data_IF_395420059007
#
_entry.id   IF_395420059007
#
_cell.length_a   1.000
_cell.length_b   1.000
_cell.length_c   1.000
_cell.angle_alpha   90.00
_cell.angle_beta   90.00
_cell.angle_gamma   90.00
#
_symmetry.space_group_name_H-M   'P 1'
#
loop_
_entity.id
_entity.type
_entity.pdbx_description
1 polymer ?
#
# COMPACT_ATOMS: atom_id res chain seq x y z
N UNK A 1 17.71 14.40 -8.98
CA UNK A 1 16.64 14.58 -9.57
C UNK A 1 16.09 13.03 -9.92
N UNK A 2 14.48 12.61 -9.13
CA UNK A 2 14.13 10.93 -8.68
C UNK A 2 13.62 10.81 -10.15
N UNK A 3 14.40 9.77 -11.24
CA UNK A 3 13.23 9.35 -12.53
C UNK A 3 11.72 9.50 -12.20
N UNK A 4 11.39 8.81 -11.16
CA UNK A 4 9.86 8.73 -10.83
C UNK A 4 9.04 10.33 -11.21
N UNK A 5 9.85 11.37 -11.06
CA UNK A 5 9.42 12.64 -10.87
C UNK A 5 9.13 13.48 -12.36
N UNK A 6 10.02 12.50 -13.26
CA UNK A 6 9.95 13.20 -14.37
C UNK A 6 8.81 12.30 -15.21
N UNK A 7 8.65 10.83 -15.15
CA UNK A 7 8.01 10.19 -15.87
C UNK A 7 6.22 10.19 -15.43
N UNK A 8 6.28 10.75 -14.31
CA UNK A 8 4.80 11.73 -13.22
C UNK A 8 4.51 12.70 -13.93
N UNK A 9 5.54 13.77 -14.21
CA UNK A 9 4.91 15.13 -14.96
C UNK A 9 5.37 15.34 -16.85
N UNK A 10 5.52 14.17 -17.05
CA UNK A 10 5.35 13.96 -18.79
C UNK A 10 4.47 13.05 -18.90
N UNK A 11 3.14 12.38 -18.39
CA UNK A 11 2.28 11.99 -18.03
C UNK A 11 1.18 12.25 -19.21
N UNK A 12 1.45 13.67 -19.08
CA UNK A 12 0.04 14.71 -19.73
C UNK A 12 0.55 14.80 -21.16
N UNK A 13 2.11 14.93 -21.61
CA UNK A 13 2.32 14.90 -22.85
C UNK A 13 2.48 13.77 -23.60
N UNK A 14 2.09 12.52 -23.17
CA UNK A 14 1.91 11.22 -23.90
C UNK A 14 0.58 10.79 -24.22
N UNK A 15 -0.41 11.21 -23.44
CA UNK A 15 -1.39 10.88 -24.01
C UNK A 15 -2.12 11.52 -24.95
N UNK A 16 -1.59 11.76 -26.03
CA UNK A 16 -2.34 12.31 -27.53
C UNK A 16 -1.08 11.25 -28.55
N UNK A 17 -0.24 10.30 -28.13
CA UNK A 17 0.74 10.10 -29.49
C UNK A 17 0.30 8.59 -29.44
N UNK A 18 -0.58 8.42 -30.15
CA UNK A 18 -1.22 6.72 -30.45
C UNK A 18 -0.14 5.54 -30.83
N UNK A 19 0.92 5.90 -30.84
CA UNK A 19 1.81 5.05 -31.52
C UNK A 19 3.39 5.50 -31.06
N UNK A 20 4.15 4.63 -30.73
CA UNK A 20 5.96 5.03 -31.03
C UNK A 20 6.21 4.03 -32.66
N UNK A 21 6.82 4.52 -33.30
CA UNK A 21 7.45 3.89 -34.41
C UNK A 21 9.33 3.76 -33.60
N UNK A 22 9.45 1.91 -33.84
CA UNK A 22 10.64 1.60 -33.43
C UNK A 22 11.46 2.03 -34.78
N UNK A 23 12.83 1.68 -34.22
CA UNK A 23 14.13 1.91 -35.33
C UNK A 23 13.95 0.67 -36.29
N UNK A 24 13.22 -0.94 -36.32
CA UNK A 24 13.20 -1.22 -36.86
C UNK A 24 11.64 -1.30 -38.17
N UNK A 25 11.09 0.18 -37.66
CA UNK A 25 9.96 0.39 -38.63
C UNK A 25 9.08 -0.11 -38.31
N UNK A 26 8.44 -0.62 -36.99
CA UNK A 26 7.50 -1.47 -36.27
C UNK A 26 6.95 -0.12 -35.61
N UNK A 27 5.19 0.16 -35.78
CA UNK A 27 4.89 0.72 -34.72
C UNK A 27 3.99 0.09 -33.76
N UNK A 28 4.37 0.54 -32.53
CA UNK A 28 3.82 -0.39 -30.86
C UNK A 28 3.08 0.71 -30.45
N UNK A 29 2.21 0.40 -29.62
CA UNK A 29 1.37 1.39 -28.60
C UNK A 29 2.51 1.65 -27.64
N UNK A 30 2.21 2.83 -26.87
CA UNK A 30 3.13 3.27 -25.72
C UNK A 30 2.84 1.56 -24.87
N UNK A 31 1.71 1.49 -24.37
CA UNK A 31 0.78 0.11 -23.70
C UNK A 31 1.68 -1.08 -23.91
N UNK A 32 2.10 -1.77 -25.23
CA UNK A 32 2.86 -2.35 -25.74
C UNK A 32 4.09 -2.60 -25.38
N UNK A 33 4.56 -1.22 -25.18
CA UNK A 33 5.97 -0.77 -24.90
C UNK A 33 6.26 -1.38 -23.29
N UNK A 34 5.23 -0.51 -22.83
CA UNK A 34 5.28 -0.68 -21.16
C UNK A 34 4.82 -2.00 -20.45
N UNK A 35 3.91 -2.42 -21.49
CA UNK A 35 3.79 -4.15 -21.07
C UNK A 35 5.36 -5.17 -21.33
N UNK A 36 5.99 -4.62 -22.19
CA UNK A 36 7.35 -5.60 -22.39
C UNK A 36 8.26 -5.11 -20.91
N UNK A 37 8.19 -3.95 -20.45
CA UNK A 37 9.24 -3.44 -19.40
C UNK A 37 8.83 -3.55 -18.36
N UNK A 38 7.72 -3.99 -17.90
CA UNK A 38 7.16 -4.26 -16.57
C UNK A 38 5.61 -5.00 -16.59
N UNK A 39 5.24 -5.44 -16.07
CA UNK A 39 4.45 -6.41 -15.47
C UNK A 39 3.69 -5.73 -14.46
N UNK A 40 4.74 -4.85 -13.92
CA UNK A 40 4.63 -4.82 -11.78
C UNK A 40 4.00 -2.75 -12.23
N UNK A 41 4.31 -2.50 -13.25
CA UNK A 41 3.75 -0.83 -13.22
C UNK A 41 2.29 -0.46 -13.99
N UNK A 42 1.97 -1.17 -14.74
CA UNK A 42 0.32 -0.97 -15.11
C UNK A 42 -0.63 -1.99 -14.00
N UNK A 43 0.17 -2.60 -13.20
CA UNK A 43 -0.71 -3.38 -12.31
C UNK A 43 -0.75 -2.42 -10.91
N UNK A 44 -0.38 -1.42 -10.82
CA UNK A 44 -0.38 -0.27 -9.70
C UNK A 44 -1.84 0.53 -9.40
N UNK A 45 -2.33 0.10 -10.64
CA UNK A 45 -3.92 1.29 -10.11
C UNK A 45 -5.08 0.21 -9.13
N UNK A 46 -5.06 -0.90 -9.99
CA UNK A 46 -6.60 -2.01 -9.40
C UNK A 46 -5.52 -3.19 -8.22
N UNK A 47 -6.19 -3.37 -6.80
CA UNK A 47 -6.30 -4.41 -6.45
C UNK A 47 -4.93 -4.09 -5.49
N UNK A 48 -4.24 -3.07 -4.88
CA UNK A 48 -3.20 -2.90 -4.19
C UNK A 48 -3.69 -3.68 -2.90
N UNK A 49 -2.18 -4.30 -2.70
CA UNK A 49 -1.84 -5.15 -1.66
C UNK A 49 -2.07 -4.16 -0.15
N UNK A 50 -2.68 -4.37 1.20
CA UNK A 50 -2.52 -3.90 2.21
C UNK A 50 -2.12 -5.06 3.25
N UNK A 51 -1.32 -4.92 3.63
CA UNK A 51 -0.52 -5.94 4.78
C UNK A 51 -1.36 -5.57 6.17
N UNK A 52 -2.14 -6.41 6.35
CA UNK A 52 -3.23 -6.55 8.09
C UNK A 52 -2.13 -6.78 9.30
N UNK A 53 -2.12 -5.74 10.12
CA UNK A 53 -1.44 -5.64 11.28
C UNK A 53 0.16 -6.20 10.67
N UNK A 54 0.70 -5.27 9.43
CA UNK A 54 1.56 -5.76 8.82
C UNK A 54 2.08 -7.14 8.21
N UNK A 55 3.06 -7.59 8.20
CA UNK A 55 3.00 -9.40 7.74
C UNK A 55 2.99 -10.30 8.66
N UNK A 56 1.54 -10.04 9.36
CA UNK A 56 1.30 -10.78 10.37
C UNK A 56 1.13 -12.57 10.43
N UNK A 57 1.59 -12.72 8.88
CA UNK A 57 1.42 -14.55 8.61
C UNK A 57 2.93 -14.96 8.95
N UNK A 58 3.97 -14.38 9.06
CA UNK A 58 5.36 -14.88 10.06
C UNK A 58 6.06 -14.30 11.28
N UNK A 59 5.24 -12.69 10.98
CA UNK A 59 5.47 -11.98 12.52
C UNK A 59 4.97 -11.49 13.15
N UNK A 60 5.05 -10.99 14.53
CA UNK A 60 3.96 -10.81 15.49
C UNK A 60 3.31 -9.37 14.96
N UNK A 61 2.12 -9.66 15.24
CA UNK A 61 1.25 -8.38 14.55
C UNK A 61 1.51 -7.33 15.03
N UNK A 62 1.09 -6.41 14.53
CA UNK A 62 1.46 -4.63 15.07
C UNK A 62 2.54 -4.22 15.65
N UNK A 63 3.63 -5.05 14.91
CA UNK A 63 5.05 -4.40 15.24
C UNK A 63 5.78 -3.73 14.74
N UNK A 64 6.66 -3.27 14.85
CA UNK A 64 8.02 -2.65 13.72
C UNK A 64 8.67 -3.60 13.16
N UNK A 65 9.17 -4.50 13.26
CA UNK A 65 9.36 -6.09 12.93
C UNK A 65 8.29 -6.30 11.77
N UNK A 66 6.63 -6.54 11.79
CA UNK A 66 6.03 -6.70 11.12
C UNK A 66 5.48 -5.32 10.10
N UNK A 67 5.64 -4.39 10.31
CA UNK A 67 5.63 -3.33 9.36
C UNK A 67 6.85 -3.22 8.67
N UNK A 68 7.90 -3.33 9.09
CA UNK A 68 8.97 -3.46 7.88
C UNK A 68 9.11 -4.66 7.32
N UNK A 69 8.68 -6.17 7.52
CA UNK A 69 8.95 -6.75 6.92
C UNK A 69 7.74 -6.40 5.84
N UNK A 70 7.02 -6.45 5.81
CA UNK A 70 5.51 -6.03 5.09
C UNK A 70 6.09 -5.08 4.40
N UNK A 71 6.85 -3.94 4.45
CA UNK A 71 7.85 -2.55 3.35
C UNK A 71 8.60 -3.74 2.11
N UNK A 72 8.90 -4.50 3.41
CA UNK A 72 10.38 -5.08 2.30
C UNK A 72 9.39 -6.39 1.41
N UNK A 73 8.69 -6.73 1.46
CA UNK A 73 8.10 -7.68 1.03
C UNK A 73 6.61 -6.92 -0.15
N UNK A 74 7.11 -5.40 -0.36
CA UNK A 74 6.65 -4.91 -1.53
C UNK A 74 4.76 -4.28 -1.64
N UNK A 75 4.37 -4.51 0.01
CA UNK A 75 2.66 -4.04 0.00
C UNK A 75 2.77 -2.77 -0.05
N UNK A 76 1.59 -2.38 -0.95
CA UNK A 76 1.43 -0.99 -1.23
C UNK A 76 1.17 -0.17 0.43
N UNK A 77 0.30 -0.66 1.27
CA UNK A 77 -0.50 0.19 2.11
C UNK A 77 -0.10 -1.09 3.33
N UNK A 78 0.33 -0.72 4.91
CA UNK A 78 0.25 -0.88 6.15
C UNK A 78 -0.80 -0.70 6.90
N UNK A 79 -1.63 -1.89 7.26
CA UNK A 79 -2.51 -1.57 8.75
C UNK A 79 -2.13 -1.94 9.87
N UNK A 80 -2.51 -0.92 10.75
CA UNK A 80 -2.56 -0.98 12.20
C UNK A 80 -3.44 -0.63 12.65
N UNK A 81 -4.02 -1.32 13.96
CA UNK A 81 -5.23 -1.14 14.85
C UNK A 81 -4.18 -0.11 16.09
N UNK A 82 -5.24 1.35 16.81
CA UNK A 82 -4.27 2.17 17.18
C UNK A 82 -5.48 2.12 18.93
N UNK A 83 -4.83 2.51 19.31
CA UNK A 83 -5.46 2.66 20.53
C UNK A 83 -4.72 3.98 21.59
N UNK A 84 -5.64 4.38 22.32
CA UNK A 84 -4.96 5.61 23.40
C UNK A 84 -4.42 5.00 24.77
N UNK A 85 -3.30 5.55 25.26
CA UNK A 85 -2.71 5.08 26.58
C UNK A 85 -3.86 5.81 27.90
N UNK A 86 -3.68 6.07 29.13
CA UNK A 86 -4.26 6.61 30.07
C UNK A 86 -3.41 7.95 30.31
N UNK A 87 -1.93 7.94 29.87
CA UNK A 87 -1.30 9.27 30.11
C UNK A 87 -0.92 9.65 28.89
N UNK A 88 -1.89 9.27 27.52
CA UNK A 88 -2.49 10.16 26.60
C UNK A 88 -1.23 9.58 25.23
N UNK A 89 -0.80 9.07 25.17
CA UNK A 89 -0.12 8.38 23.88
C UNK A 89 -0.77 7.29 23.25
N UNK A 90 -0.45 7.30 22.03
CA UNK A 90 -1.09 6.26 20.84
C UNK A 90 -0.10 5.21 20.18
N UNK A 91 -0.73 3.99 21.03
CA UNK A 91 -0.13 2.47 20.38
C UNK A 91 -0.92 1.47 19.68
N UNK A 92 0.24 0.78 19.03
CA UNK A 92 -0.43 0.10 17.80
C UNK A 92 -0.74 -1.45 18.47
N UNK A 93 -1.92 -1.73 18.79
CA UNK A 93 -2.62 -2.96 19.22
C UNK A 93 -3.93 -3.18 18.46
N UNK A 94 -4.11 -4.33 18.32
CA UNK A 94 -5.71 -4.69 17.93
C UNK A 94 -6.62 -4.94 19.21
N UNK A 95 -6.05 -5.30 19.95
CA UNK A 95 -7.23 -6.36 21.58
C UNK A 95 -7.33 -4.80 22.28
N UNK A 96 -8.51 -4.84 22.78
CA UNK A 96 -8.60 -4.03 24.42
C UNK A 96 -7.61 -4.13 25.22
N UNK A 97 -7.05 -5.01 25.04
CA UNK A 97 -6.47 -5.78 26.79
C UNK A 97 -4.73 -5.75 25.91
N UNK A 98 -4.03 -5.97 26.28
CA UNK A 98 -2.30 -6.09 26.14
C UNK A 98 -2.16 -8.12 26.52
N UNK A 99 -3.13 -8.76 26.93
CA UNK A 99 -2.76 -10.16 27.66
C UNK A 99 -2.61 -11.23 26.37
N UNK A 100 -3.58 -11.01 25.03
CA UNK A 100 -3.22 -12.11 24.35
C UNK A 100 -2.02 -11.93 23.55
N UNK A 101 -1.18 -11.13 23.35
CA UNK A 101 0.14 -10.59 22.66
C UNK A 101 1.40 -10.53 23.22
N UNK A 102 0.89 -10.21 24.80
CA UNK A 102 2.20 -10.05 25.83
C UNK A 102 2.06 -10.88 26.99
N UNK A 103 3.50 -10.66 27.82
CA UNK A 103 3.23 -11.39 29.10
C UNK A 103 2.71 -10.80 30.36
N UNK A 104 2.31 -9.28 29.82
CA UNK A 104 1.11 -8.14 30.49
C UNK A 104 0.24 -8.85 30.97
N UNK A 105 -0.70 -7.80 31.54
CA UNK A 105 -1.98 -8.01 31.95
C UNK A 105 -3.05 -6.63 31.88
N UNK A 106 -3.68 -6.28 31.12
CA UNK A 106 -4.25 -5.31 31.66
C UNK A 106 -4.99 -4.51 30.40
N UNK A 107 -6.08 -3.37 30.71
CA UNK A 107 -6.61 -2.66 29.27
C UNK A 107 -6.13 -1.57 29.22
N UNK A 108 -5.63 -1.56 27.67
CA UNK A 108 -4.75 -0.42 27.09
C UNK A 108 -5.06 0.81 27.19
N UNK A 109 -6.18 1.70 27.11
CA UNK A 109 -6.69 2.76 27.58
C UNK A 109 -6.90 3.08 28.78
N UNK A 110 -6.38 1.75 30.17
CA UNK A 110 -6.34 2.19 31.71
C UNK A 110 -5.02 2.33 31.92
N UNK A 111 -3.77 1.61 31.10
CA UNK A 111 -2.04 1.52 31.42
C UNK A 111 -1.78 2.61 30.85
N UNK A 112 -0.32 3.32 31.59
CA UNK A 112 0.54 4.50 30.92
C UNK A 112 1.32 3.81 29.93
N UNK A 113 1.92 4.51 29.01
CA UNK A 113 2.80 4.06 28.21
C UNK A 113 4.07 3.26 28.34
N UNK A 114 4.55 3.79 29.57
CA UNK A 114 5.42 2.88 30.56
C UNK A 114 5.03 1.75 31.18
N UNK A 115 3.61 1.33 31.83
CA UNK A 115 3.30 0.17 31.96
C UNK A 115 3.60 -0.65 30.80
N UNK A 116 2.34 -0.47 29.59
CA UNK A 116 2.76 -0.95 28.03
C UNK A 116 4.43 -1.70 27.98
N UNK A 117 5.40 -0.55 27.59
CA UNK A 117 6.40 -0.92 27.47
C UNK A 117 6.88 -1.72 28.57
N UNK A 118 6.97 -1.97 29.76
CA UNK A 118 7.02 -2.82 30.13
C UNK A 118 6.77 -4.51 29.84
N UNK A 119 5.62 -4.47 29.10
CA UNK A 119 4.96 -5.53 28.71
C UNK A 119 6.11 -5.90 27.62
N UNK A 120 5.93 -7.98 27.48
CA UNK A 120 7.05 -8.14 26.08
C UNK A 120 5.90 -9.18 25.04
N UNK A 121 6.11 -8.60 24.20
CA UNK A 121 5.82 -9.51 23.03
C UNK A 121 5.64 -10.67 23.25
N UNK A 122 4.95 -11.67 23.50
CA UNK A 122 5.39 -13.17 23.88
C UNK A 122 4.92 -14.44 22.96
N UNK A 123 3.52 -13.63 22.34
CA UNK A 123 2.48 -14.38 21.28
C UNK A 123 2.56 -13.89 19.80
N UNK A 124 2.40 -14.82 18.97
CA UNK A 124 2.12 -14.62 17.32
C UNK A 124 3.07 -14.82 16.87
N UNK A 125 2.94 -15.02 15.35
CA UNK A 125 3.65 -16.13 14.40
C UNK A 125 4.98 -15.64 14.04
N UNK A 126 6.10 -16.60 13.95
CA UNK A 126 7.19 -15.96 14.18
C UNK A 126 8.05 -15.72 15.08
N UNK A 127 7.26 -15.64 16.55
CA UNK A 127 7.92 -14.61 17.65
C UNK A 127 9.16 -15.37 18.22
N UNK A 128 9.43 -16.52 18.05
CA UNK A 128 10.82 -17.49 18.39
C UNK A 128 11.81 -16.81 17.62
N UNK A 129 11.80 -16.06 16.57
CA UNK A 129 13.07 -15.29 15.75
C UNK A 129 12.61 -13.82 16.13
N UNK A 130 11.87 -13.59 16.83
CA UNK A 130 11.66 -11.72 17.49
C UNK A 130 11.68 -11.82 18.96
N UNK A 131 13.02 -12.33 19.24
CA UNK A 131 12.80 -12.02 20.82
C UNK A 131 12.83 -10.36 21.36
N UNK A 132 12.18 -10.10 22.17
CA UNK A 132 12.07 -9.10 22.96
C UNK A 132 10.98 -7.81 22.51
N UNK A 133 10.53 -8.38 21.59
CA UNK A 133 9.09 -6.74 20.74
C UNK A 133 8.77 -6.32 21.82
N UNK A 134 8.03 -4.83 21.73
CA UNK A 134 7.63 -3.90 22.48
C UNK A 134 6.00 -3.65 21.56
N UNK A 135 5.04 -3.50 22.22
CA UNK A 135 3.89 -2.52 21.43
C UNK A 135 4.54 -1.12 21.13
N UNK A 136 4.22 -0.62 19.69
CA UNK A 136 5.18 0.42 19.57
C UNK A 136 4.48 1.31 19.80
N UNK A 137 4.63 2.59 19.41
CA UNK A 137 3.97 3.82 19.34
C UNK A 137 3.59 4.04 17.82
N UNK A 138 2.56 4.56 18.08
CA UNK A 138 2.07 5.04 16.41
C UNK A 138 2.87 5.52 15.36
N UNK A 139 3.58 6.68 16.27
CA UNK A 139 4.48 7.56 15.60
C UNK A 139 5.59 6.67 14.90
N UNK A 140 6.05 5.41 15.52
CA UNK A 140 7.41 4.67 15.28
C UNK A 140 6.59 3.97 13.53
N UNK A 141 5.10 3.75 13.97
CA UNK A 141 4.85 2.86 13.03
C UNK A 141 4.43 4.05 11.52
N UNK A 142 4.67 5.08 11.48
CA UNK A 142 4.33 6.53 10.88
C UNK A 142 5.29 6.72 10.11
N UNK A 143 6.81 6.64 11.18
CA UNK A 143 8.33 6.64 10.80
C UNK A 143 8.55 5.30 9.80
N UNK A 144 8.28 4.39 10.25
CA UNK A 144 8.78 3.33 9.11
C UNK A 144 7.71 3.61 7.98
N UNK A 145 6.55 4.01 7.83
CA UNK A 145 5.82 3.82 6.92
C UNK A 145 6.65 5.09 5.94
N UNK A 146 6.60 6.21 6.18
CA UNK A 146 7.20 7.43 5.52
C UNK A 146 9.33 6.91 5.33
N UNK A 147 9.57 5.94 5.67
CA UNK A 147 11.06 5.72 5.41
C UNK A 147 11.12 4.72 4.51
N UNK A 148 9.87 3.93 4.09
CA UNK A 148 9.67 2.78 3.33
C UNK A 148 9.20 3.16 1.66
N UNK A 149 8.27 4.13 2.21
CA UNK A 149 7.10 4.77 0.76
C UNK A 149 5.58 4.17 0.99
N UNK A 150 5.71 3.57 2.25
CA UNK A 150 4.68 2.54 1.85
C UNK A 150 3.49 3.58 2.77
N UNK A 151 1.55 3.17 2.37
CA UNK A 151 0.81 4.17 2.96
C UNK A 151 0.06 3.82 4.19
N UNK A 152 0.31 4.24 4.71
CA UNK A 152 -0.14 4.19 6.50
C UNK A 152 -1.74 4.06 6.01
N UNK A 153 -2.29 2.83 6.42
CA UNK A 153 -3.65 2.77 6.55
C UNK A 153 -3.66 2.18 8.37
N UNK A 154 -4.58 3.23 8.41
CA UNK A 154 -4.81 3.55 10.45
C UNK A 154 -6.68 2.77 10.78
N UNK A 155 -6.56 1.74 11.65
CA UNK A 155 -7.50 1.19 12.28
C UNK A 155 -8.11 2.21 13.63
N UNK A 156 -9.03 2.96 13.84
CA UNK A 156 -9.34 3.81 15.11
C UNK A 156 -9.98 2.62 16.03
N UNK A 157 -9.53 2.18 16.59
CA UNK A 157 -10.01 0.90 17.80
C UNK A 157 -10.70 1.43 18.99
N UNK A 158 -9.30 2.05 19.74
CA UNK A 158 -9.07 2.24 21.16
C UNK A 158 -9.94 4.05 21.07
N UNK A 159 -10.00 4.47 20.42
CA UNK A 159 -10.40 6.39 20.54
C UNK A 159 -11.72 6.30 20.72
N UNK A 160 -12.18 6.70 21.90
CA UNK A 160 -13.43 6.98 21.84
C UNK A 160 -14.42 8.38 20.78
N UNK A 161 -14.88 8.39 20.45
CA UNK A 161 -15.80 9.38 19.66
C UNK A 161 -15.28 10.61 20.37
N UNK A 162 -16.05 10.92 21.40
CA UNK A 162 -16.08 12.10 22.49
C UNK A 162 -14.58 12.78 22.58
N UNK A 163 -13.25 11.66 22.26
CA UNK A 163 -12.16 12.28 23.00
C UNK A 163 -11.48 13.00 21.57
N UNK A 164 -11.84 14.30 20.68
CA UNK A 164 -11.39 14.56 20.10
C UNK A 164 -9.55 15.02 20.29
N UNK A 165 -8.69 15.05 21.06
CA UNK A 165 -8.21 15.41 21.29
C UNK A 165 -6.79 14.04 20.88
N UNK A 166 -7.21 13.24 20.50
CA UNK A 166 -7.04 11.63 20.16
C UNK A 166 -6.57 11.74 18.93
N UNK A 167 -7.76 11.74 18.21
CA UNK A 167 -7.88 12.30 16.98
C UNK A 167 -6.74 13.62 16.06
N UNK A 168 -7.08 14.62 16.88
CA UNK A 168 -6.12 15.63 16.64
C UNK A 168 -4.57 15.37 16.74
N UNK A 169 -3.87 14.37 18.21
CA UNK A 169 -2.66 14.05 17.57
C UNK A 169 -2.28 13.18 17.12
N UNK A 170 -3.19 12.39 16.16
CA UNK A 170 -3.19 11.65 15.93
C UNK A 170 -2.85 12.11 14.13
N UNK A 171 -3.52 12.91 13.79
CA UNK A 171 -3.57 14.15 12.73
C UNK A 171 -2.36 14.64 12.38
N UNK A 172 -2.08 14.79 13.87
CA UNK A 172 -0.61 16.09 13.89
C UNK A 172 0.31 15.26 14.08
N UNK A 173 0.83 14.00 14.07
CA UNK A 173 1.68 12.71 13.80
C UNK A 173 1.20 12.93 12.71
N UNK A 174 0.81 12.59 11.60
CA UNK A 174 0.67 12.53 10.40
C UNK A 174 1.34 13.35 9.46
N UNK A 175 0.76 14.74 10.31
CA UNK A 175 1.40 16.02 9.42
C UNK A 175 2.92 16.11 9.60
N UNK A 176 3.09 15.82 10.65
CA UNK A 176 4.68 16.24 10.85
C UNK A 176 5.41 15.09 10.26
N UNK A 177 4.77 13.95 9.97
CA UNK A 177 5.67 13.10 9.15
C UNK A 177 5.51 13.35 7.34
N UNK A 178 4.59 14.40 7.19
CA UNK A 178 4.17 14.82 5.82
C UNK A 178 3.21 13.82 5.20
N UNK A 179 2.41 12.90 5.62
CA UNK A 179 1.98 11.89 5.15
C UNK A 179 0.81 12.26 4.74
N UNK A 180 -0.21 13.30 5.39
CA UNK A 180 -1.59 13.21 5.13
C UNK A 180 -1.89 13.14 3.49
N UNK A 181 -1.57 13.39 2.37
CA UNK A 181 -2.18 13.33 1.28
C UNK A 181 -1.98 12.08 0.90
N UNK A 182 -0.91 10.68 1.31
CA UNK A 182 -0.46 9.86 1.29
C UNK A 182 -1.18 8.40 2.67
N UNK A 183 -2.21 8.73 3.21
CA UNK A 183 -2.22 7.77 4.17
C UNK A 183 -3.78 7.85 4.51
N UNK A 184 -4.46 6.41 5.05
CA UNK A 184 -5.93 6.12 4.83
C UNK A 184 -5.99 5.99 6.41
N UNK A 185 -7.62 6.16 7.03
CA UNK A 185 -8.15 6.11 8.22
C UNK A 185 -9.31 5.41 7.87
N UNK A 186 -9.16 4.28 8.82
CA UNK A 186 -10.62 2.69 8.39
C UNK A 186 -11.39 2.48 9.91
N UNK A 187 -12.61 2.66 9.54
CA UNK A 187 -13.72 3.00 11.23
C UNK A 187 -14.78 2.88 11.16
N UNK A 188 -15.59 2.90 12.18
CA UNK A 188 -17.06 3.31 11.94
C UNK A 188 -17.22 4.73 11.28
N UNK A 189 -18.64 4.62 10.23
CA UNK A 189 -19.15 5.88 9.77
C UNK A 189 -19.14 7.18 10.90
N UNK A 190 -19.39 7.18 12.74
CA UNK A 190 -19.34 7.67 12.91
C UNK A 190 -17.66 8.43 13.40
N UNK A 191 -16.98 7.31 13.44
CA UNK A 191 -15.18 7.62 13.52
C UNK A 191 -14.88 8.33 12.50
N UNK A 192 -15.53 8.10 11.38
CA UNK A 192 -14.59 8.28 10.30
C UNK A 192 -15.30 9.89 9.55
N UNK A 193 -16.45 10.20 9.88
CA UNK A 193 -17.36 11.74 10.41
C UNK A 193 -16.63 12.33 11.34
N UNK A 194 -15.99 12.12 12.05
CA UNK A 194 -15.14 12.96 13.38
C UNK A 194 -13.68 13.42 12.15
N UNK A 195 -12.77 11.90 11.60
CA UNK A 195 -11.92 12.18 11.13
C UNK A 195 -12.52 13.42 10.00
N UNK A 196 -13.16 13.43 9.20
CA UNK A 196 -13.50 14.11 7.90
C UNK A 196 -13.94 15.52 8.61
N UNK A 197 -14.28 15.54 9.77
CA UNK A 197 -14.59 17.20 9.94
C UNK A 197 -13.53 17.93 10.69
N UNK A 198 -12.10 16.97 10.93
CA UNK A 198 -10.71 17.78 11.01
C UNK A 198 -10.00 17.63 9.93
N UNK A 199 -9.99 16.85 8.79
CA UNK A 199 -9.01 16.62 7.79
C UNK A 199 -9.75 16.77 6.60
N UNK A 200 -9.76 16.99 5.36
CA UNK A 200 -10.56 17.00 4.03
C UNK A 200 -9.19 15.58 3.06
N UNK A 201 -7.71 15.94 3.73
CA UNK A 201 -6.64 15.53 2.96
C UNK A 201 -6.55 13.40 3.09
N UNK A 202 -6.79 13.38 4.28
CA UNK A 202 -6.90 11.39 4.06
C UNK A 202 -8.06 11.32 3.66
N UNK A 203 -7.89 9.83 3.36
CA UNK A 203 -8.59 9.30 2.53
C UNK A 203 -9.42 8.53 3.75
N UNK A 204 -10.67 8.15 3.93
CA UNK A 204 -11.30 7.33 4.76
C UNK A 204 -12.31 6.47 4.20
N UNK A 205 -12.34 5.30 5.25
CA UNK A 205 -13.01 4.41 4.44
C UNK A 205 -13.67 3.53 5.69
N UNK A 206 -15.23 3.30 5.46
CA UNK A 206 -16.17 3.01 6.74
C UNK A 206 -15.91 1.39 6.45
N UNK A 207 -15.81 0.90 7.98
CA UNK A 207 -15.80 -0.79 8.16
C UNK A 207 -17.34 -1.30 8.01
N UNK A 208 -17.45 -2.65 6.85
CA UNK A 208 -18.68 -2.80 7.22
C UNK A 208 -18.09 -4.33 7.55
N UNK A 209 -18.70 -4.49 8.34
CA UNK A 209 -18.44 -6.45 9.28
C UNK A 209 -19.32 -7.19 8.57
N UNK A 210 -19.33 -8.64 8.87
CA UNK A 210 -19.78 -9.87 7.95
C UNK A 210 -21.14 -9.88 8.58
N UNK A 211 -21.97 -9.22 9.61
CA UNK A 211 -23.41 -9.29 9.76
C UNK A 211 -24.24 -7.73 9.60
N UNK A 212 -23.19 -7.01 8.70
CA UNK A 212 -23.86 -5.44 8.05
C UNK A 212 -24.48 -6.28 7.26
N UNK A 213 -25.45 -4.86 6.77
CA UNK A 213 -26.14 -4.78 5.49
C UNK A 213 -25.65 -3.66 4.73
N UNK A 214 -24.88 -3.67 3.85
CA UNK A 214 -24.76 -2.48 3.22
C UNK A 214 -25.72 -1.71 2.34
N UNK A 215 -26.45 -1.73 2.96
CA UNK A 215 -27.42 -0.45 2.29
C UNK A 215 -27.31 0.53 1.07
N UNK A 216 -27.73 0.56 0.66
CA UNK A 216 -28.27 2.23 -0.06
C UNK A 216 -27.97 3.52 0.58
N UNK A 217 -28.71 3.68 1.57
CA UNK A 217 -28.42 4.45 2.58
C UNK A 217 -27.07 4.56 2.95
N UNK A 218 -26.34 3.90 3.69
CA UNK A 218 -25.03 3.64 4.10
C UNK A 218 -24.21 4.06 2.99
N UNK A 219 -24.10 3.61 1.82
CA UNK A 219 -23.67 3.89 1.04
C UNK A 219 -23.26 5.28 0.42
N UNK A 220 -24.47 5.98 0.44
CA UNK A 220 -24.98 7.47 0.59
C UNK A 220 -23.94 8.13 1.30
N UNK A 221 -24.52 8.04 2.40
CA UNK A 221 -23.86 8.15 3.85
C UNK A 221 -22.08 8.21 3.92
N UNK A 222 -21.68 7.32 3.04
CA UNK A 222 -20.28 6.96 3.41
C UNK A 222 -19.82 7.98 1.88
N UNK A 223 -20.45 8.42 0.75
CA UNK A 223 -19.94 9.14 -0.22
C UNK A 223 -20.15 10.49 0.38
N UNK A 224 -20.71 10.68 0.95
CA UNK A 224 -20.77 12.29 1.96
C UNK A 224 -20.08 12.57 2.18
N UNK A 225 -19.19 11.92 3.08
CA UNK A 225 -17.42 12.14 3.63
C UNK A 225 -16.70 12.43 2.89
N UNK A 226 -17.19 12.38 1.12
CA UNK A 226 -16.06 12.60 0.08
C UNK A 226 -14.57 12.16 0.79
N UNK A 227 -13.94 11.73 -0.71
CA UNK A 227 -12.65 11.04 -0.90
C UNK A 227 -12.69 9.73 0.67
N UNK A 228 -13.66 9.30 0.14
CA UNK A 228 -14.10 7.82 1.11
C UNK A 228 -14.10 6.51 0.28
N UNK A 229 -14.50 5.55 0.91
CA UNK A 229 -14.34 4.42 0.75
C UNK A 229 -15.39 3.15 1.66
N UNK A 230 -15.73 2.04 1.12
CA UNK A 230 -16.23 1.36 2.30
C UNK A 230 -14.98 -0.01 2.28
N UNK A 231 -14.65 -0.38 3.29
CA UNK A 231 -13.87 -1.56 3.65
C UNK A 231 -14.81 -2.84 4.11
N UNK A 232 -14.80 -3.67 2.94
CA UNK A 232 -15.98 -5.02 3.26
C UNK A 232 -15.33 -6.32 4.13
N UNK A 233 -16.30 -7.01 4.80
CA UNK A 233 -15.81 -7.91 4.73
C UNK A 233 -15.66 -9.07 3.31
N UNK A 234 -15.02 -9.68 3.50
CA UNK A 234 -15.13 -10.51 1.72
C UNK A 234 -16.31 -11.05 1.54
N UNK A 235 -17.66 -11.72 2.36
CA UNK A 235 -18.75 -11.62 2.07
C UNK A 235 -19.88 -11.04 1.71
N UNK A 236 -18.97 -9.79 1.34
CA UNK A 236 -20.41 -8.54 1.12
C UNK A 236 -19.94 -8.59 -0.23
N UNK A 237 -18.46 -9.00 -0.80
CA UNK A 237 -18.21 -8.43 -2.32
C UNK A 237 -18.88 -9.24 -3.47
N UNK A 238 -19.09 -8.65 -4.35
CA UNK A 238 -20.05 -8.70 -5.30
C UNK A 238 -19.51 -7.65 -6.48
N UNK A 239 -19.83 -8.21 -8.23
CA UNK A 239 -19.93 -7.48 -9.16
C UNK A 239 -20.83 -6.01 -8.78
N UNK A 240 -21.67 -6.41 -7.97
CA UNK A 240 -23.05 -5.40 -8.25
C UNK A 240 -22.84 -4.14 -6.85
N UNK A 241 -22.44 -4.74 -6.02
CA UNK A 241 -21.58 -3.79 -4.96
C UNK A 241 -20.36 -2.67 -5.00
N UNK A 242 -19.31 -3.70 -6.01
CA UNK A 242 -18.50 -2.98 -6.79
C UNK A 242 -18.88 -1.97 -6.90
N UNK A 243 -19.68 -2.14 -8.51
CA UNK A 243 -20.25 -1.05 -9.33
C UNK A 243 -21.01 0.18 -8.69
N UNK A 244 -21.56 -0.56 -7.92
CA UNK A 244 -22.28 0.92 -7.21
C UNK A 244 -21.67 1.51 -6.51
N UNK A 245 -20.64 0.75 -5.69
CA UNK A 245 -19.78 1.90 -4.68
C UNK A 245 -18.94 2.90 -6.09
N UNK A 246 -18.54 2.66 -6.98
CA UNK A 246 -17.63 3.30 -8.01
C UNK A 246 -18.60 4.19 -8.76
N UNK A 247 -20.09 3.86 -8.96
CA UNK A 247 -21.16 4.61 -9.40
C UNK A 247 -21.32 6.23 -8.18
N UNK A 248 -21.07 5.70 -6.75
CA UNK A 248 -21.11 6.65 -6.02
C UNK A 248 -19.67 7.36 -5.68
N UNK A 249 -18.48 7.31 -6.29
CA UNK A 249 -17.60 7.46 -6.31
C UNK A 249 -16.50 7.44 -5.23
N UNK A 250 -17.16 5.79 -4.60
CA UNK A 250 -16.16 5.22 -3.28
C UNK A 250 -15.50 4.22 -3.50
N UNK A 251 -14.20 4.37 -3.02
CA UNK A 251 -13.01 3.29 -3.48
C UNK A 251 -13.69 2.00 -2.32
N UNK A 252 -13.23 0.57 -3.03
CA UNK A 252 -13.86 -0.39 -2.45
C UNK A 252 -12.88 -1.15 -1.84
N UNK A 253 -12.62 -1.42 -0.63
CA UNK A 253 -11.54 -2.17 0.49
C UNK A 253 -12.19 -3.31 0.83
N UNK A 254 -11.19 -4.82 0.77
CA UNK A 254 -11.72 -6.03 1.13
C UNK A 254 -10.59 -6.29 1.99
N UNK A 255 -11.04 -7.41 2.91
CA UNK A 255 -10.91 -8.01 4.14
C UNK A 255 -11.31 -9.41 4.92
N UNK A 256 -10.73 -10.21 5.56
CA UNK A 256 -9.02 -10.29 5.21
C UNK A 256 -9.13 -11.69 3.84
N UNK A 257 -8.23 -11.03 2.96
CA UNK A 257 -8.32 -12.01 2.35
C UNK A 257 -6.62 -13.19 2.20
N UNK A 258 -6.53 -14.24 2.44
CA UNK A 258 -5.05 -14.94 2.20
C UNK A 258 -4.97 -15.79 1.36
N UNK A 259 -5.88 -16.10 0.52
CA UNK A 259 -6.07 -17.05 -0.84
C UNK A 259 -5.51 -16.35 -2.17
N UNK A 260 -4.41 -16.71 -2.79
CA UNK A 260 -3.97 -15.69 -3.56
C UNK A 260 -5.01 -15.82 -5.46
N UNK A 261 -5.94 -16.98 -5.04
CA UNK A 261 -6.87 -16.82 -6.40
C UNK A 261 -7.79 -15.81 -5.89
N UNK A 262 -8.37 -16.03 -4.56
CA UNK A 262 -9.45 -14.92 -4.65
C UNK A 262 -8.64 -13.72 -4.57
N UNK A 263 -7.76 -13.31 -4.70
CA UNK A 263 -7.32 -12.29 -4.42
C UNK A 263 -7.16 -12.01 -5.75
N UNK A 264 -6.91 -12.88 -6.86
CA UNK A 264 -6.99 -12.42 -8.10
C UNK A 264 -8.32 -12.21 -8.52
N UNK A 265 -8.93 -12.79 -8.42
CA UNK A 265 -11.00 -12.70 -8.62
C UNK A 265 -11.33 -11.82 -8.15
N UNK A 266 -10.64 -11.14 -6.91
CA UNK A 266 -11.01 -9.58 -6.13
C UNK A 266 -10.50 -8.71 -7.32
N UNK A 267 -9.55 -8.07 -7.53
CA UNK A 267 -9.10 -7.93 -8.41
C UNK A 267 -9.89 -7.50 -10.23
N UNK A 268 -9.92 -8.70 -10.68
CA UNK A 268 -10.50 -8.65 -11.73
C UNK A 268 -12.05 -8.34 -11.63
N UNK A 269 -12.67 -8.33 -10.54
CA UNK A 269 -13.92 -7.74 -10.12
C UNK A 269 -13.97 -6.53 -10.53
N UNK A 270 -13.00 -5.35 -9.74
CA UNK A 270 -12.28 -4.16 -9.57
C UNK A 270 -12.27 -3.20 -8.19
N UNK A 271 -11.54 -4.61 -7.37
CA UNK A 271 -11.61 -4.27 -5.88
C UNK A 271 -10.71 -3.48 -6.07
N UNK A 272 -10.45 -2.14 -5.06
CA UNK A 272 -9.80 -1.02 -5.46
C UNK A 272 -8.05 -1.34 -4.33
N UNK A 273 -8.82 -2.56 -3.00
CA UNK A 273 -7.70 -2.39 -1.96
C UNK A 273 -8.18 -3.51 -1.58
N UNK A 274 -6.93 -4.62 -0.95
CA UNK A 274 -7.39 -6.15 -0.45
C UNK A 274 -6.39 -6.21 0.70
N UNK A 275 -6.96 -6.58 1.90
CA UNK A 275 -6.15 -6.13 3.46
C UNK A 275 -5.65 -8.00 3.60
N UNK A 276 -4.80 -8.57 3.76
CA UNK A 276 -4.04 -9.49 3.70
C UNK A 276 -3.27 -9.85 4.63
N UNK A 277 -3.34 -11.10 5.46
CA UNK A 277 -2.37 -11.24 6.38
C UNK A 277 -0.94 -11.98 5.47
N UNK A 278 -1.39 -12.27 4.79
CA UNK A 278 -0.04 -13.05 3.51
C UNK A 278 -0.11 -12.15 2.17
N UNK A 279 1.47 -12.18 1.47
CA UNK A 279 2.02 -11.70 0.70
C UNK A 279 1.49 -12.50 -0.36
N UNK A 280 0.87 -12.17 -1.24
CA UNK A 280 0.45 -12.70 -2.98
C UNK A 280 1.09 -12.35 -4.06
N UNK A 281 2.17 -12.94 -4.83
CA UNK A 281 3.04 -13.12 -5.19
C UNK A 281 2.42 -13.33 -6.76
N UNK A 282 1.12 -12.59 -6.74
CA UNK A 282 0.86 -12.89 -8.60
C UNK A 282 1.55 -12.04 -9.53
N UNK A 283 2.44 -10.95 -8.84
CA UNK A 283 3.42 -10.37 -9.61
C UNK A 283 4.75 -10.32 -9.82
N UNK A 284 5.28 -11.07 -8.71
CA UNK A 284 7.08 -11.31 -8.93
C UNK A 284 6.99 -12.93 -9.15
N UNK A 285 7.27 -13.31 -10.44
CA UNK A 285 7.98 -14.42 -10.98
C UNK A 285 8.81 -15.37 -9.97
N UNK A 286 9.91 -14.22 -9.22
CA UNK A 286 10.94 -14.50 -8.53
C UNK A 286 10.83 -15.29 -7.39
N UNK A 287 9.58 -15.00 -6.61
CA UNK A 287 9.00 -15.65 -5.05
C UNK A 287 8.11 -16.52 -5.34
N UNK A 288 7.44 -17.13 -6.20
CA UNK A 288 6.58 -18.38 -6.05
C UNK A 288 7.15 -19.61 -6.30
N UNK A 289 8.02 -19.91 -5.74
CA UNK A 289 8.91 -21.17 -5.50
C UNK A 289 9.46 -21.38 -4.44
N UNK A 290 9.93 -19.99 -3.64
CA UNK A 290 11.02 -20.08 -1.98
C UNK A 290 9.86 -20.98 -0.85
N UNK A 291 10.23 -22.11 -0.81
CA UNK A 291 9.39 -22.50 0.34
C UNK A 291 10.26 -21.83 1.40
N UNK A 292 9.55 -20.99 2.59
CA UNK A 292 10.67 -20.99 3.20
C UNK A 292 10.79 -21.27 4.06
N UNK A 293 12.58 -21.22 3.71
CA UNK A 293 13.58 -22.11 4.63
C UNK A 293 13.88 -21.17 5.80
N UNK A 294 14.22 -21.96 6.56
CA UNK A 294 14.59 -21.62 7.95
C UNK A 294 15.84 -21.01 8.08
N UNK A 295 17.03 -21.55 7.07
CA UNK A 295 18.15 -20.71 6.83
C UNK A 295 18.45 -19.98 6.28
N UNK A 296 17.40 -18.95 6.09
CA UNK A 296 17.36 -17.28 5.89
C UNK A 296 18.42 -16.53 6.85
N UNK A 297 18.25 -17.24 8.01
CA UNK A 297 19.23 -16.33 9.10
C UNK A 297 21.19 -15.91 7.98
N UNK A 298 21.06 -16.58 6.78
CA UNK A 298 22.04 -15.79 6.37
C UNK A 298 22.21 -15.73 5.22
N UNK A 299 21.01 -14.95 4.95
CA UNK A 299 20.65 -14.32 3.57
C UNK A 299 20.36 -13.01 2.86
N UNK A 300 21.40 -12.21 3.92
CA UNK A 300 21.73 -10.75 3.66
C UNK A 300 22.04 -10.89 1.92
N UNK A 301 23.67 -12.37 2.06
CA UNK A 301 23.49 -12.68 0.58
C UNK A 301 22.25 -12.56 -0.51
N UNK A 302 21.25 -13.33 -0.92
CA UNK A 302 20.74 -13.28 -1.70
C UNK A 302 19.87 -12.32 -1.64
N UNK A 303 19.31 -11.16 -0.39
CA UNK A 303 19.06 -10.02 -0.66
C UNK A 303 19.88 -9.17 -1.49
N UNK A 304 21.29 -8.95 -1.04
CA UNK A 304 22.53 -8.41 -1.79
C UNK A 304 22.75 -8.89 -3.21
N UNK A 305 22.52 -10.16 -3.41
CA UNK A 305 22.73 -10.45 -4.42
C UNK A 305 21.57 -10.36 -5.58
N UNK A 306 20.66 -9.76 -5.32
CA UNK A 306 19.08 -9.75 -5.86
C UNK A 306 19.26 -8.03 -6.17
N UNK A 307 19.40 -7.20 -4.68
CA UNK A 307 19.72 -6.09 -5.20
C UNK A 307 20.98 -5.66 -6.53
N UNK A 308 21.89 -6.26 -6.06
CA UNK A 308 23.04 -6.41 -7.43
C UNK A 308 22.39 -6.71 -8.63
N UNK A 309 21.90 -7.60 -8.78
CA UNK A 309 20.75 -7.89 -10.33
C UNK A 309 20.37 -7.04 -10.89
N UNK A 310 19.33 -6.60 -9.94
CA UNK A 310 18.38 -5.37 -9.69
C UNK A 310 19.07 -4.03 -10.35
N UNK A 311 20.28 -3.81 -9.60
CA UNK A 311 21.54 -2.45 -9.87
C UNK A 311 21.97 -2.75 -11.33
N UNK A 312 22.48 -4.19 -11.36
CA UNK A 312 23.19 -4.62 -13.05
C UNK A 312 22.30 -4.36 -14.36
N UNK A 313 21.03 -4.97 -13.77
CA UNK A 313 20.02 -4.80 -14.94
C UNK A 313 19.59 -3.47 -14.70
N UNK A 314 19.23 -2.43 -14.26
CA UNK A 314 19.28 -1.11 -13.91
C UNK A 314 20.47 -0.14 -14.65
N UNK A 315 21.80 -0.47 -14.39
CA UNK A 315 22.85 0.47 -14.68
C UNK A 315 23.21 -0.23 -16.50
N UNK A 316 22.57 -1.38 -16.53
CA UNK A 316 22.88 -1.81 -17.85
C UNK A 316 21.51 -1.40 -18.93
N UNK A 317 20.22 -1.30 -18.27
CA UNK A 317 19.25 -0.14 -18.84
C UNK A 317 19.83 1.29 -18.59
N UNK A 318 20.33 1.92 -17.68
CA UNK A 318 21.18 3.12 -18.40
C UNK A 318 22.16 3.28 -19.30
N UNK A 319 22.86 2.44 -19.54
CA UNK A 319 23.74 1.95 -20.15
C UNK A 319 23.36 2.54 -21.41
N UNK A 320 22.19 1.22 -21.92
CA UNK A 320 20.94 1.45 -23.26
C UNK A 320 20.55 2.67 -23.41
N UNK A 321 19.87 3.24 -21.97
CA UNK A 321 19.09 4.35 -21.98
C UNK A 321 20.38 5.56 -22.86
N UNK A 322 21.18 5.76 -21.89
CA UNK A 322 21.88 6.71 -22.11
C UNK A 322 22.68 6.81 -23.50
N UNK A 323 22.96 5.76 -23.90
CA UNK A 323 23.21 5.74 -25.78
C UNK A 323 21.84 5.77 -26.71
N UNK A 324 20.68 6.30 -25.97
CA UNK A 324 19.62 6.49 -26.77
C UNK A 324 19.79 7.71 -26.89
N UNK A 325 19.47 8.07 -28.34
CA UNK A 325 19.16 9.71 -28.61
C UNK A 325 17.74 10.39 -28.81
N UNK A 326 17.09 11.20 -28.27
CA UNK A 326 15.97 11.05 -28.60
C UNK A 326 15.74 11.99 -29.72
N UNK A 327 14.91 12.14 -30.86
CA UNK A 327 14.63 13.20 -31.99
C UNK A 327 13.05 13.46 -31.98
N UNK A 328 12.40 14.55 -32.32
CA UNK A 328 11.20 14.95 -32.78
C UNK A 328 11.42 15.30 -33.95
N UNK A 329 10.27 14.74 -34.26
CA UNK A 329 10.13 14.70 -36.44
C UNK A 329 9.10 14.74 -36.79
N UNK A 330 8.77 15.33 -37.74
CA UNK A 330 6.93 14.86 -38.36
C UNK A 330 7.46 13.90 -39.05
N UNK A 331 6.34 12.95 -39.48
CA UNK A 331 6.52 12.09 -40.62
C UNK A 331 7.29 12.06 -41.76
N UNK A 332 7.14 12.96 -42.21
CA UNK A 332 7.56 13.73 -43.72
C UNK A 332 9.15 13.70 -43.28
N UNK A 333 9.65 14.73 -42.25
CA UNK A 333 10.79 14.84 -41.76
C UNK A 333 11.71 13.22 -41.40
N UNK A 334 10.82 12.37 -41.06
CA UNK A 334 11.40 10.75 -40.63
C UNK A 334 11.79 9.91 -41.61
N UNK A 335 10.89 10.05 -42.55
CA UNK A 335 10.31 9.49 -43.92
C UNK A 335 11.49 10.17 -45.16
N UNK A 336 11.88 10.94 -44.61
CA UNK A 336 13.01 11.99 -45.56
C UNK A 336 14.42 11.18 -45.24
N UNK A 337 14.07 10.90 -43.65
CA UNK A 337 15.76 10.57 -43.11
C UNK A 337 16.57 9.33 -44.51
N UNK A 338 17.87 9.25 -44.83
CA UNK A 338 18.28 8.40 -45.65
C UNK A 338 18.88 7.30 -44.69
N UNK A 339 19.21 8.13 -43.52
CA UNK A 339 20.12 6.70 -43.17
C UNK A 339 19.25 6.65 -41.14
N UNK A 340 18.96 6.23 -40.71
CA UNK A 340 18.17 5.39 -39.43
C UNK A 340 18.78 5.44 -38.50
N UNK A 341 19.65 5.61 -37.39
CA UNK A 341 20.61 5.56 -36.20
C UNK A 341 19.71 4.60 -35.21
N UNK A 342 20.07 3.00 -35.46
CA UNK A 342 19.17 2.02 -34.10
C UNK A 342 19.23 2.58 -33.07
N UNK A 343 20.57 3.64 -33.08
CA UNK A 343 20.14 4.41 -30.92
C UNK A 343 19.27 5.42 -30.73
N UNK A 344 18.52 5.87 -31.77
CA UNK A 344 17.76 7.14 -32.05
C UNK A 344 16.56 6.40 -31.43
N UNK A 345 15.61 6.88 -30.83
CA UNK A 345 13.93 6.77 -30.80
C UNK A 345 13.83 8.34 -30.91
N UNK A 346 12.93 8.11 -32.07
CA UNK A 346 11.97 9.53 -33.42
C UNK A 346 11.10 9.44 -32.43
N UNK A 347 10.76 10.77 -32.56
CA UNK A 347 9.05 11.07 -31.75
C UNK A 347 8.46 11.57 -32.95
N UNK A 348 7.49 10.79 -33.44
CA UNK A 348 6.54 11.80 -34.81
C UNK A 348 5.39 12.36 -33.77
N UNK A 349 5.69 13.83 -34.33
CA UNK A 349 5.13 14.98 -33.84
C UNK A 349 3.92 14.90 -35.22
N UNK A 350 2.96 14.92 -35.26
CA UNK A 350 1.63 15.00 -35.67
C UNK A 350 0.82 16.58 -36.04
#
# INVERSE_FOLDING_TARGET
>A
MNLNSRIVNNSALITNTSSVKLGDGTNRSLDDLLQKFSPCVLNTIIGKTIAHRGLYSSVPENTIASFEQACLNGFWGIETDIYNTSDGELVCIHDKTVDRTTDGTGTVNDMTFKEIQACTIDAGNGISDYPGLKIPKFEDYIAVCKQYGAVPVIEIKGIKNNDIKYYKKMLSIIREYGMEDNCMCIGSLECMTIVRSLTRRIHVQVIVYQGDNPTDDLLLQIAALENSGADFHNTHISSNIIKKCHELGLLVNCWTINDSHIIENFRNLGVDFITSNTYSLSCNPYVSQTKYDKSLKTSNKYIVDAINEVNNATNAIEKKIGNLSFVALTQAEYDALTTKDPNTLYLITG
#
